data_IF_768259994668
#
_entry.id   IF_768259994668
#
_cell.length_a   1.000
_cell.length_b   1.000
_cell.length_c   1.000
_cell.angle_alpha   90.00
_cell.angle_beta   90.00
_cell.angle_gamma   90.00
#
_symmetry.space_group_name_H-M   'P 1'
#
loop_
_entity.id
_entity.type
_entity.pdbx_description
1 polymer ?
#
# COMPACT_ATOMS: atom_id res chain seq x y z
N UNK A 1 8.42 -6.43 -1.05
CA UNK A 1 7.29 -5.13 -1.19
C UNK A 1 7.31 -5.83 -2.69
N UNK A 2 8.39 -5.82 -3.26
CA UNK A 2 8.25 -6.33 -5.00
C UNK A 2 8.33 -7.51 -5.49
N UNK A 3 7.43 -8.14 -6.25
CA UNK A 3 6.71 -9.40 -6.10
C UNK A 3 5.36 -10.27 -5.36
N UNK A 4 4.72 -9.17 -4.43
CA UNK A 4 3.67 -9.53 -3.93
C UNK A 4 2.45 -8.65 -4.53
N UNK A 5 1.36 -9.32 -4.67
CA UNK A 5 0.14 -8.80 -4.84
C UNK A 5 -0.30 -8.09 -4.03
N UNK A 6 -1.30 -7.12 -4.51
CA UNK A 6 -1.79 -5.79 -3.72
C UNK A 6 -2.56 -5.74 -2.29
N UNK A 7 -3.35 -7.80 -2.16
CA UNK A 7 -3.74 -8.28 -1.58
C UNK A 7 -2.74 -8.10 -0.28
N UNK A 8 -2.05 -8.54 -0.53
CA UNK A 8 -0.66 -9.18 0.28
C UNK A 8 0.25 -7.81 0.75
N UNK A 9 0.29 -6.96 0.04
CA UNK A 9 1.07 -5.78 0.02
C UNK A 9 0.15 -5.40 1.34
N UNK A 10 -1.03 -4.99 1.30
CA UNK A 10 -2.09 -4.58 2.02
C UNK A 10 -2.13 -5.28 3.94
N UNK A 11 -1.78 -6.50 3.92
CA UNK A 11 -1.50 -7.54 4.93
C UNK A 11 -0.16 -6.98 5.81
N UNK A 12 0.89 -6.45 5.31
CA UNK A 12 1.74 -6.25 6.01
C UNK A 12 1.68 -4.68 6.68
N UNK A 13 2.06 -5.32 8.02
CA UNK A 13 1.84 -4.93 9.21
C UNK A 13 3.48 -4.29 9.53
N UNK A 14 3.62 -3.74 11.19
CA UNK A 14 4.35 -2.89 11.58
C UNK A 14 5.22 -3.62 11.99
N UNK A 15 5.00 -4.53 12.55
CA UNK A 15 5.67 -6.34 13.12
C UNK A 15 6.45 -6.98 11.85
N UNK A 16 5.75 -7.17 11.00
CA UNK A 16 6.33 -7.66 9.62
C UNK A 16 7.59 -7.05 9.24
N UNK A 17 7.80 -5.39 9.49
CA UNK A 17 8.34 -4.77 9.16
C UNK A 17 9.81 -5.02 9.95
N UNK A 18 9.33 -4.83 11.27
CA UNK A 18 10.69 -4.54 12.42
C UNK A 18 11.33 -6.14 12.19
N UNK A 19 10.43 -7.05 11.94
CA UNK A 19 11.01 -8.65 11.97
C UNK A 19 11.65 -8.98 10.81
N UNK A 20 11.83 -8.09 10.15
CA UNK A 20 12.87 -8.65 8.58
C UNK A 20 13.66 -7.21 8.77
N UNK A 21 13.32 -6.28 9.60
CA UNK A 21 14.80 -5.48 9.99
C UNK A 21 15.39 -6.48 11.06
N UNK A 22 15.33 -7.41 11.74
CA UNK A 22 15.87 -7.63 13.02
C UNK A 22 15.87 -7.01 14.26
N UNK A 23 14.86 -6.20 14.24
CA UNK A 23 14.54 -5.63 15.78
C UNK A 23 14.85 -3.83 15.30
N UNK A 24 14.14 -3.17 15.79
CA UNK A 24 14.52 -1.52 15.89
C UNK A 24 15.00 -1.10 17.36
N UNK A 25 16.16 -0.58 17.32
CA UNK A 25 16.03 0.57 18.91
C UNK A 25 14.55 1.35 19.11
N UNK A 26 14.29 1.53 20.43
CA UNK A 26 12.85 2.07 21.10
C UNK A 26 12.82 3.87 20.12
N UNK A 27 13.40 4.31 19.98
CA UNK A 27 13.91 5.97 19.41
C UNK A 27 13.33 5.98 18.44
N UNK A 28 13.34 4.27 17.21
CA UNK A 28 12.93 4.28 15.80
C UNK A 28 11.56 3.63 15.25
N UNK A 29 11.00 2.87 16.98
CA UNK A 29 9.57 2.15 16.58
C UNK A 29 8.38 2.94 15.65
N UNK A 30 8.48 3.88 15.63
CA UNK A 30 7.11 4.84 14.68
C UNK A 30 7.96 4.81 13.44
N UNK A 31 8.90 4.40 12.84
CA UNK A 31 9.26 4.53 11.21
C UNK A 31 8.54 3.63 10.80
N UNK A 32 8.22 1.94 11.00
CA UNK A 32 7.39 1.43 10.77
C UNK A 32 5.94 1.37 10.73
N UNK A 33 5.69 2.44 11.93
CA UNK A 33 4.16 2.72 11.56
C UNK A 33 4.26 3.41 10.48
N UNK A 34 4.75 4.56 10.52
CA UNK A 34 5.23 5.84 9.12
C UNK A 34 4.99 4.88 7.87
N UNK A 35 5.58 4.35 7.98
CA UNK A 35 5.85 2.97 6.44
C UNK A 35 4.45 2.26 6.63
N UNK A 36 3.77 1.83 7.18
CA UNK A 36 2.68 1.17 6.93
C UNK A 36 1.18 1.95 6.45
N UNK A 37 1.52 3.06 7.34
CA UNK A 37 0.81 4.03 6.91
C UNK A 37 0.55 4.97 5.50
N UNK A 38 1.94 5.05 5.15
CA UNK A 38 2.19 5.56 3.57
C UNK A 38 2.03 4.17 2.34
N UNK A 39 2.59 2.96 2.76
CA UNK A 39 2.21 1.73 1.82
C UNK A 39 0.47 1.90 1.42
N UNK A 40 0.07 1.95 2.76
CA UNK A 40 -1.79 1.86 2.59
C UNK A 40 -2.62 2.70 1.95
N UNK A 41 -2.03 3.99 2.06
CA UNK A 41 -2.69 5.42 1.52
C UNK A 41 -2.26 4.82 -0.04
N UNK A 42 -0.72 4.79 -0.17
CA UNK A 42 -0.54 4.42 -1.65
C UNK A 42 -1.39 3.61 -2.18
N UNK A 43 -1.42 2.34 -1.92
CA UNK A 43 -2.44 1.10 -2.73
C UNK A 43 -4.09 1.76 -2.72
N UNK A 44 -4.23 2.21 -1.81
CA UNK A 44 -5.68 2.68 -1.97
C UNK A 44 -5.70 3.91 -3.20
N UNK A 45 -4.89 4.82 -3.12
CA UNK A 45 -4.90 6.13 -4.15
C UNK A 45 -4.59 5.26 -5.87
N UNK A 46 -3.77 4.29 -5.80
CA UNK A 46 -3.80 3.90 -7.09
C UNK A 46 -5.27 2.95 -7.27
N UNK A 47 -5.85 1.91 -6.21
CA UNK A 47 -7.23 1.70 -6.54
C UNK A 47 -8.00 2.69 -7.29
N UNK A 48 -8.32 4.06 -6.43
CA UNK A 48 -8.95 4.91 -6.71
C UNK A 48 -8.73 5.63 -8.33
N UNK A 49 -7.28 5.40 -8.52
CA UNK A 49 -7.29 5.75 -10.16
C UNK A 49 -7.71 4.84 -10.84
N UNK A 50 -7.28 3.74 -10.60
CA UNK A 50 -7.79 2.27 -11.85
C UNK A 50 -9.37 2.34 -11.90
N UNK A 51 -10.27 2.71 -10.76
CA UNK A 51 -12.11 2.49 -11.07
C UNK A 51 -11.56 3.53 -11.59
N UNK A 52 -11.04 5.21 -11.76
CA UNK A 52 -11.54 6.40 -12.92
C UNK A 52 -11.30 5.90 -14.16
N UNK A 53 -10.18 5.24 -14.04
CA UNK A 53 -9.84 5.08 -15.36
C UNK A 53 -11.07 4.28 -16.34
N UNK A 54 -11.50 3.28 -15.59
CA UNK A 54 -12.36 2.21 -15.50
C UNK A 54 -13.65 3.03 -16.20
N UNK A 55 -13.87 4.15 -15.57
CA UNK A 55 -15.25 4.74 -15.45
C UNK A 55 -15.06 5.57 -16.95
N UNK A 56 -13.89 6.21 -16.86
CA UNK A 56 -13.64 7.52 -18.43
C UNK A 56 -13.37 6.45 -19.74
N UNK A 57 -13.06 5.10 -19.59
CA UNK A 57 -13.30 4.05 -21.05
C UNK A 57 -14.43 3.25 -20.96
N UNK A 58 -15.22 3.31 -19.96
CA UNK A 58 -16.73 3.04 -20.44
C UNK A 58 -17.61 3.88 -20.68
N UNK A 59 -17.93 5.38 -20.60
CA UNK A 59 -18.01 6.72 -21.37
C UNK A 59 -17.81 7.02 -22.76
N UNK A 60 -16.49 7.15 -22.70
CA UNK A 60 -15.99 6.81 -24.07
C UNK A 60 -16.77 5.89 -25.31
N UNK A 61 -17.17 4.77 -24.95
CA UNK A 61 -17.73 3.53 -26.05
C UNK A 61 -19.22 3.43 -25.61
N UNK A 62 -20.05 4.65 -25.11
CA UNK A 62 -21.30 5.07 -25.44
C UNK A 62 -21.37 6.19 -26.27
N UNK A 63 -21.03 6.77 -27.32
CA UNK A 63 -20.75 7.43 -28.16
C UNK A 63 -20.84 6.72 -29.88
#
# INVERSE_FOLDING_TARGET
IKGKTLEEAKKITEQDILRELGGLPESKLDCPKLAVTTLRKTIAKYNERRQSYAQVSLTIRKH
#
